data_IF_422371701506
#
_entry.id   IF_422371701506
#
_cell.length_a   1.000
_cell.length_b   1.000
_cell.length_c   1.000
_cell.angle_alpha   90.00
_cell.angle_beta   90.00
_cell.angle_gamma   90.00
#
_symmetry.space_group_name_H-M   'P 1'
#
loop_
_entity.id
_entity.type
_entity.pdbx_description
1 polymer ?
#
# COMPACT_ATOMS: atom_id res chain seq x y z
N UNK A 1 -19.45 7.70 13.20
CA UNK A 1 -20.01 8.36 13.14
C UNK A 1 -19.49 9.33 12.20
N UNK A 2 -20.18 10.08 10.90
CA UNK A 2 -19.74 11.19 10.09
C UNK A 2 -20.75 11.94 10.14
N UNK A 3 -20.06 13.38 11.16
CA UNK A 3 -20.66 14.62 11.01
C UNK A 3 -20.75 15.31 9.62
N UNK A 4 -21.94 15.65 9.54
CA UNK A 4 -22.56 16.55 8.25
C UNK A 4 -21.72 17.81 8.12
N UNK A 5 -21.00 18.03 7.07
CA UNK A 5 -20.36 19.15 6.51
C UNK A 5 -21.54 20.78 6.05
N UNK A 6 -20.70 21.64 6.60
CA UNK A 6 -22.06 22.97 6.07
C UNK A 6 -22.05 22.50 4.96
N UNK A 7 -23.48 23.08 4.45
CA UNK A 7 -24.39 22.56 3.17
C UNK A 7 -24.72 20.97 2.82
N UNK A 8 -24.40 20.38 3.05
CA UNK A 8 -25.33 19.40 3.30
C UNK A 8 -26.51 19.02 3.91
N UNK A 9 -27.72 18.82 3.43
CA UNK A 9 -28.80 18.32 3.56
C UNK A 9 -28.98 17.25 4.29
N UNK A 10 -29.75 16.98 5.54
CA UNK A 10 -29.97 16.22 6.70
C UNK A 10 -30.91 15.83 6.61
N UNK A 11 -31.56 14.86 7.11
CA UNK A 11 -32.93 14.42 7.83
C UNK A 11 -32.75 13.93 8.98
N UNK A 12 -33.94 14.98 9.61
CA UNK A 12 -33.65 15.01 11.01
C UNK A 12 -34.79 13.80 11.77
N UNK A 13 -35.20 13.74 12.61
CA UNK A 13 -36.25 13.22 13.57
C UNK A 13 -35.73 13.53 15.02
N UNK A 14 -37.04 13.30 15.65
CA UNK A 14 -36.95 13.74 16.89
C UNK A 14 -37.45 12.29 17.97
N UNK A 15 -36.45 12.35 18.98
CA UNK A 15 -36.39 11.32 19.46
C UNK A 15 -37.67 11.26 20.63
N UNK A 16 -38.66 10.37 20.49
CA UNK A 16 -39.84 10.25 21.15
C UNK A 16 -40.82 10.74 20.44
N UNK A 17 -41.19 11.48 19.28
CA UNK A 17 -41.48 12.57 18.74
C UNK A 17 -41.29 14.17 19.41
N UNK A 18 -40.42 13.92 20.47
CA UNK A 18 -39.95 15.54 21.02
C UNK A 18 -39.52 16.51 20.46
N UNK A 19 -39.75 17.46 20.28
CA UNK A 19 -39.04 18.84 19.04
C UNK A 19 -37.85 19.13 19.87
N UNK A 20 -37.99 18.87 21.12
CA UNK A 20 -36.58 19.86 22.21
C UNK A 20 -35.14 18.48 21.98
N UNK A 21 -35.73 17.34 21.28
CA UNK A 21 -34.76 16.12 21.39
C UNK A 21 -34.37 15.89 19.63
N UNK A 22 -34.18 16.69 18.96
CA UNK A 22 -33.56 16.47 17.40
C UNK A 22 -31.91 15.60 17.46
N UNK A 23 -32.22 14.49 16.09
CA UNK A 23 -31.50 13.62 16.25
C UNK A 23 -31.47 13.53 14.46
N UNK A 24 -29.90 13.85 14.06
CA UNK A 24 -29.99 13.16 12.73
C UNK A 24 -29.68 11.77 12.02
N UNK A 25 -31.14 11.47 11.32
CA UNK A 25 -30.73 10.02 10.98
C UNK A 25 -30.27 9.88 9.54
N UNK A 26 -30.14 11.07 8.88
CA UNK A 26 -29.40 10.71 7.08
C UNK A 26 -28.80 11.79 6.67
N UNK A 27 -28.66 11.32 5.50
CA UNK A 27 -27.93 12.64 4.46
C UNK A 27 -28.66 12.52 2.80
N UNK A 28 -28.80 13.04 2.84
CA UNK A 28 -29.21 13.55 0.93
C UNK A 28 -28.63 14.34 -0.13
N UNK A 29 -28.62 13.86 -0.85
CA UNK A 29 -28.38 14.88 -1.83
C UNK A 29 -28.76 15.70 -2.16
N UNK A 30 -28.28 17.14 -2.51
CA UNK A 30 -28.98 18.21 -3.08
C UNK A 30 -28.08 18.74 -4.14
N UNK A 31 -28.71 19.77 -5.17
CA UNK A 31 -27.70 20.46 -6.12
C UNK A 31 -26.46 20.91 -6.26
N UNK A 32 -26.25 21.65 -4.36
CA UNK A 32 -25.17 22.13 -4.20
C UNK A 32 -23.81 20.76 -3.85
N UNK A 33 -24.65 19.42 -3.28
CA UNK A 33 -23.70 18.33 -2.92
C UNK A 33 -24.02 17.20 -3.91
N UNK A 34 -24.01 17.16 -4.42
CA UNK A 34 -24.25 16.24 -5.48
C UNK A 34 -23.65 14.65 -5.02
N UNK A 35 -24.28 13.63 -5.82
CA UNK A 35 -23.27 12.07 -5.65
C UNK A 35 -21.83 11.71 -5.99
N UNK A 36 -21.14 11.44 -4.86
CA UNK A 36 -20.00 11.36 -5.50
C UNK A 36 -19.45 10.75 -6.40
N UNK A 37 -20.54 9.66 -7.53
CA UNK A 37 -20.25 9.20 -8.54
C UNK A 37 -21.50 10.14 -9.66
N UNK A 38 -21.24 10.04 -10.86
CA UNK A 38 -21.80 10.49 -12.02
C UNK A 38 -22.66 9.60 -12.14
N UNK A 39 -24.56 9.83 -11.73
CA UNK A 39 -25.61 8.88 -12.41
C UNK A 39 -25.93 9.27 -13.78
N UNK A 40 -26.45 8.62 -14.30
CA UNK A 40 -26.27 6.88 -14.31
C UNK A 40 -25.06 5.91 -15.00
N UNK A 41 -23.89 6.79 -15.27
CA UNK A 41 -23.27 6.38 -15.65
C UNK A 41 -22.38 5.52 -14.65
N UNK A 42 -22.75 5.41 -13.22
CA UNK A 42 -21.51 5.00 -12.71
C UNK A 42 -22.53 4.06 -11.12
N UNK A 43 -23.65 3.37 -11.89
CA UNK A 43 -24.94 3.27 -10.70
C UNK A 43 -24.64 1.80 -10.32
N UNK A 44 -23.18 1.22 -10.30
CA UNK A 44 -22.94 -0.11 -10.06
C UNK A 44 -22.01 0.58 -8.48
N UNK A 45 -21.83 1.76 -8.62
CA UNK A 45 -20.84 2.18 -7.64
C UNK A 45 -21.11 2.57 -6.39
N UNK A 46 -20.64 2.07 -5.29
CA UNK A 46 -21.14 2.22 -4.05
C UNK A 46 -19.76 3.01 -3.29
N UNK A 47 -20.29 3.84 -2.09
CA UNK A 47 -18.99 3.81 -1.01
C UNK A 47 -19.58 5.05 -0.39
N UNK A 48 -17.81 5.69 0.09
CA UNK A 48 -18.18 7.04 0.88
C UNK A 48 -16.73 7.95 0.76
N UNK A 49 -17.24 9.21 0.26
CA UNK A 49 -16.44 10.05 0.01
C UNK A 49 -15.89 11.36 0.78
N UNK A 50 -15.04 11.63 1.26
CA UNK A 50 -14.99 12.95 1.78
C UNK A 50 -14.03 13.89 1.78
N UNK A 51 -14.27 14.98 1.64
CA UNK A 51 -14.01 15.95 1.75
C UNK A 51 -12.52 16.76 2.15
N UNK A 52 -11.52 17.36 1.99
CA UNK A 52 -10.85 17.88 2.84
C UNK A 52 -11.47 19.14 3.43
N UNK A 53 -10.78 19.36 4.81
CA UNK A 53 -11.36 20.34 5.51
C UNK A 53 -11.25 22.02 4.43
N UNK A 54 -11.74 23.12 4.77
CA UNK A 54 -11.52 24.02 4.53
C UNK A 54 -11.25 24.57 3.18
N UNK A 55 -11.92 24.08 1.91
CA UNK A 55 -11.66 23.61 0.79
C UNK A 55 -10.72 23.54 0.33
N UNK A 56 -10.06 22.31 0.77
CA UNK A 56 -8.37 22.20 0.66
C UNK A 56 -7.75 21.27 -0.94
N UNK A 57 -9.43 21.10 -1.66
CA UNK A 57 -9.36 20.65 -3.03
C UNK A 57 -8.98 18.54 -2.93
N UNK A 58 -8.91 17.98 -1.72
CA UNK A 58 -8.53 16.59 -2.23
C UNK A 58 -9.72 16.25 -1.35
N UNK A 59 -9.41 14.48 -1.14
CA UNK A 59 -10.77 13.53 -0.90
C UNK A 59 -10.21 12.61 -0.46
N UNK A 60 -10.36 11.92 0.89
CA UNK A 60 -10.37 10.24 0.78
C UNK A 60 -11.68 9.69 0.66
N UNK A 61 -11.49 8.52 0.03
CA UNK A 61 -12.31 7.43 -0.62
C UNK A 61 -12.50 5.97 -0.14
N UNK A 62 -13.43 5.59 -0.18
CA UNK A 62 -13.72 4.17 -0.17
C UNK A 62 -15.13 3.66 -0.76
N UNK A 63 -14.66 3.33 -2.14
CA UNK A 63 -15.50 2.53 -3.32
C UNK A 63 -15.91 1.22 -3.49
N UNK A 64 -16.47 0.99 -3.95
CA UNK A 64 -16.92 -0.54 -4.20
C UNK A 64 -17.65 -0.11 -5.70
N UNK A 65 -16.94 -0.86 -6.39
CA UNK A 65 -17.61 -1.54 -7.94
C UNK A 65 -18.17 -2.98 -8.16
N UNK A 66 -19.79 -2.83 -8.53
CA UNK A 66 -20.28 -4.24 -8.18
C UNK A 66 -20.60 -4.57 -9.88
N UNK A 67 -20.10 -4.16 -10.81
CA UNK A 67 -20.54 -3.82 -12.07
C UNK A 67 -19.50 -5.48 -12.34
N UNK A 68 -19.74 -6.79 -13.28
CA UNK A 68 -19.43 -7.34 -13.61
C UNK A 68 -18.60 -7.46 -14.55
N UNK A 69 -17.51 -7.87 -14.26
CA UNK A 69 -16.24 -8.14 -15.48
C UNK A 69 -15.06 -6.87 -15.08
N UNK A 70 -15.59 -6.24 -14.22
CA UNK A 70 -15.18 -5.10 -13.12
C UNK A 70 -14.89 -4.71 -12.04
N UNK A 71 -15.15 -5.53 -11.19
CA UNK A 71 -15.65 -5.39 -9.94
C UNK A 71 -14.22 -5.56 -9.09
N UNK A 72 -14.38 -4.59 -8.38
CA UNK A 72 -12.98 -3.71 -7.57
C UNK A 72 -13.18 -3.00 -6.27
N UNK A 73 -12.84 -2.91 -5.17
CA UNK A 73 -12.51 -2.67 -4.37
C UNK A 73 -11.55 -0.81 -4.64
N UNK A 74 -11.46 -0.01 -3.68
CA UNK A 74 -10.74 1.26 -3.34
C UNK A 74 -10.56 1.74 -2.26
N UNK A 75 -9.37 1.68 -1.71
CA UNK A 75 -9.71 2.94 -0.61
C UNK A 75 -8.19 3.56 -0.72
N UNK A 76 -8.71 5.22 -0.87
CA UNK A 76 -7.86 5.72 -1.33
C UNK A 76 -7.69 7.45 -0.98
N UNK A 77 -6.61 7.92 -0.96
CA UNK A 77 -6.72 9.10 -0.45
C UNK A 77 -5.70 10.18 -1.39
N UNK A 78 -6.00 10.97 -1.86
CA UNK A 78 -5.89 11.97 -2.87
C UNK A 78 -3.72 12.70 -2.28
N UNK A 79 -3.85 12.84 -0.99
CA UNK A 79 -2.45 13.28 -0.43
C UNK A 79 -1.58 11.79 -0.60
N UNK A 80 -0.93 12.50 -1.09
CA UNK A 80 0.61 11.84 -1.76
C UNK A 80 0.29 10.21 -3.17
N UNK A 81 -1.29 10.72 -3.31
CA UNK A 81 -2.11 9.41 -4.21
C UNK A 81 -1.65 8.29 -3.69
N UNK A 82 -1.81 8.14 -2.15
CA UNK A 82 -1.93 6.64 -1.81
C UNK A 82 -3.37 6.37 -1.65
N UNK A 83 -2.98 4.83 -2.33
CA UNK A 83 -4.04 4.08 -2.44
C UNK A 83 -4.15 2.47 -2.34
N UNK A 84 -5.12 1.29 -1.90
CA UNK A 84 -5.36 0.26 -1.93
C UNK A 84 -6.50 0.04 -2.66
N UNK A 85 -6.18 -0.90 -4.04
CA UNK A 85 -7.14 -1.63 -4.72
C UNK A 85 -7.15 -2.93 -4.78
N UNK A 86 -7.95 -3.06 -5.19
CA UNK A 86 -8.19 -4.98 -4.98
C UNK A 86 -9.06 -5.22 -5.97
N UNK A 87 -9.12 -6.23 -6.97
CA UNK A 87 -10.07 -6.73 -8.00
C UNK A 87 -9.39 -5.75 -9.48
N UNK A 88 -10.18 -5.73 -9.76
CA UNK A 88 -10.02 -5.05 -11.68
C UNK A 88 -8.94 -3.62 -10.85
N UNK A 89 -7.60 -4.19 -11.52
CA UNK A 89 -6.72 -2.96 -11.49
C UNK A 89 -7.03 -2.18 -12.98
N UNK A 90 -7.10 -0.55 -12.70
CA UNK A 90 -7.67 0.03 -13.48
C UNK A 90 -5.84 1.09 -13.47
N UNK A 91 -5.94 1.60 -15.03
CA UNK A 91 -4.86 2.76 -15.41
C UNK A 91 -5.26 4.21 -14.62
N UNK A 92 -3.95 4.76 -14.02
CA UNK A 92 -4.64 6.35 -13.60
C UNK A 92 -5.36 6.87 -14.64
N UNK A 93 -5.98 7.77 -14.43
CA UNK A 93 -6.91 8.42 -15.31
C UNK A 93 -7.88 7.96 -16.48
N UNK A 94 -7.63 6.84 -16.92
CA UNK A 94 -8.35 5.71 -17.72
C UNK A 94 -9.04 5.15 -17.06
N UNK A 95 -10.32 4.60 -17.75
CA UNK A 95 -11.00 3.58 -17.19
C UNK A 95 -10.23 1.75 -17.93
N UNK A 96 -9.24 2.02 -18.94
CA UNK A 96 -8.51 0.92 -19.07
C UNK A 96 -7.95 -0.52 -18.19
N UNK A 97 -8.40 -1.08 -18.59
CA UNK A 97 -7.78 -2.18 -17.38
C UNK A 97 -6.19 -2.27 -17.61
N UNK A 98 -5.57 -2.36 -16.93
CA UNK A 98 -3.81 -3.13 -16.31
C UNK A 98 -3.95 -4.52 -15.85
N UNK A 99 -4.58 -4.30 -14.98
CA UNK A 99 -4.30 -6.00 -14.41
C UNK A 99 -5.34 -6.48 -13.28
N UNK A 100 -5.65 -7.57 -13.36
CA UNK A 100 -6.32 -7.98 -12.03
C UNK A 100 -5.61 -8.25 -10.64
N UNK A 101 -6.00 -7.92 -9.29
CA UNK A 101 -5.09 -8.64 -8.27
C UNK A 101 -5.58 -7.37 -6.95
N UNK A 102 -4.05 -6.83 -6.37
CA UNK A 102 -4.43 -5.99 -5.52
C UNK A 102 -3.11 -5.17 -5.72
N UNK A 103 -2.90 -3.76 -5.57
CA UNK A 103 -2.03 -2.25 -5.26
C UNK A 103 -2.06 -2.03 -4.33
N UNK A 104 -1.01 -1.86 -3.64
CA UNK A 104 -1.16 -0.55 -2.48
C UNK A 104 0.17 -0.40 -2.84
N UNK A 105 0.00 1.51 -2.74
CA UNK A 105 0.74 2.17 -3.09
C UNK A 105 0.55 3.91 -2.89
N UNK A 106 1.73 4.33 -2.91
CA UNK A 106 1.70 6.04 -2.59
C UNK A 106 3.01 6.68 -3.26
N UNK A 107 3.06 7.50 -3.21
CA UNK A 107 3.63 8.79 -3.87
C UNK A 107 4.87 9.26 -2.72
N UNK A 108 4.59 8.94 -1.36
CA UNK A 108 5.49 9.47 0.01
C UNK A 108 6.07 7.53 0.26
N UNK A 109 6.43 8.02 1.40
CA UNK A 109 7.17 6.91 2.30
C UNK A 109 5.99 5.75 2.94
N UNK A 110 6.38 4.61 2.61
CA UNK A 110 5.56 3.64 3.03
C UNK A 110 6.28 2.79 3.79
N UNK A 111 5.59 1.99 5.14
CA UNK A 111 6.05 1.09 5.89
C UNK A 111 5.15 -0.08 5.55
N UNK A 112 5.96 -1.72 6.15
CA UNK A 112 4.95 -2.86 6.60
C UNK A 112 5.87 -3.40 7.16
N UNK A 113 4.96 -3.08 9.09
CA UNK A 113 5.62 -3.74 10.13
C UNK A 113 4.39 -5.06 10.22
N UNK A 114 5.15 -6.02 11.33
CA UNK A 114 4.58 -7.32 11.69
C UNK A 114 5.34 -7.60 12.93
N UNK A 115 5.24 -7.30 14.37
CA UNK A 115 5.96 -8.08 15.58
C UNK A 115 5.90 -9.05 15.46
N UNK A 116 5.74 -10.16 15.40
CA UNK A 116 5.60 -11.89 14.97
C UNK A 116 6.21 -11.88 14.10
N UNK A 117 5.99 -11.50 12.85
CA UNK A 117 6.66 -11.93 11.32
C UNK A 117 5.66 -11.07 10.84
N UNK A 118 6.09 -11.58 9.19
CA UNK A 118 5.57 -10.91 7.59
C UNK A 118 6.10 -11.99 6.95
N UNK A 119 4.69 -12.97 6.28
CA UNK A 119 5.02 -13.56 5.13
C UNK A 119 4.44 -12.97 3.65
N UNK A 120 6.08 -12.69 2.95
CA UNK A 120 5.15 -12.62 1.71
C UNK A 120 5.65 -13.76 0.99
N UNK A 121 4.63 -14.29 -0.11
CA UNK A 121 4.99 -15.39 -0.69
C UNK A 121 4.45 -15.30 -1.97
N UNK A 122 4.74 -16.53 -3.20
CA UNK A 122 4.32 -16.29 -4.37
C UNK A 122 3.54 -17.60 -4.62
N UNK A 123 3.91 -18.68 -3.85
CA UNK A 123 2.83 -19.84 -3.65
C UNK A 123 1.79 -19.99 -4.22
N UNK A 124 1.49 -20.87 -4.62
CA UNK A 124 -0.11 -20.83 -4.76
C UNK A 124 -1.15 -21.69 -3.63
N UNK A 125 -2.41 -21.80 -4.02
CA UNK A 125 -3.36 -22.41 -3.09
C UNK A 125 -3.35 -23.83 -2.28
N UNK A 126 -2.65 -24.45 -2.86
CA UNK A 126 -1.76 -25.47 -2.07
C UNK A 126 -1.37 -25.27 -0.15
N UNK A 127 -1.28 -24.43 -0.75
CA UNK A 127 -0.26 -23.78 0.74
C UNK A 127 -1.66 -23.16 1.55
N UNK A 128 -2.79 -22.77 1.40
CA UNK A 128 -4.00 -21.72 2.15
C UNK A 128 -4.29 -23.02 3.40
N UNK A 129 -3.92 -24.20 2.90
CA UNK A 129 -4.42 -25.30 4.13
C UNK A 129 -3.13 -25.06 5.40
N UNK A 130 -2.35 -24.83 4.79
CA UNK A 130 -0.98 -25.06 6.02
C UNK A 130 -0.46 -23.09 6.48
N UNK A 131 -1.49 -22.49 6.06
CA UNK A 131 -0.97 -21.19 6.79
C UNK A 131 -2.28 -20.63 7.93
N UNK A 132 -2.09 -21.87 9.03
CA UNK A 132 -3.26 -21.44 10.06
C UNK A 132 -1.78 -20.59 11.00
N UNK A 133 -2.19 -19.42 11.38
CA UNK A 133 -1.00 -18.54 12.57
C UNK A 133 -0.83 -19.55 13.76
N UNK A 134 -2.18 -20.14 13.64
CA UNK A 134 -1.94 -21.58 14.94
C UNK A 134 -1.79 -22.94 14.74
N UNK A 135 -1.47 -23.49 13.45
CA UNK A 135 -0.90 -24.30 13.58
C UNK A 135 0.36 -24.97 13.41
N UNK A 136 0.96 -25.83 13.95
CA UNK A 136 2.27 -26.19 14.21
C UNK A 136 3.00 -25.92 12.75
N UNK A 137 2.37 -26.90 11.55
CA UNK A 137 3.20 -26.06 10.08
C UNK A 137 3.11 -25.56 9.64
N UNK A 138 1.90 -24.26 10.04
CA UNK A 138 2.71 -22.74 9.60
C UNK A 138 3.73 -21.95 10.30
N UNK A 139 3.95 -22.48 11.83
CA UNK A 139 5.27 -22.32 12.31
C UNK A 139 6.45 -22.81 11.93
N UNK A 140 6.75 -23.84 11.39
CA UNK A 140 7.77 -24.53 10.72
C UNK A 140 8.13 -23.95 9.28
N UNK A 141 7.09 -23.31 8.64
CA UNK A 141 6.78 -23.37 7.56
C UNK A 141 8.08 -21.80 6.97
N UNK A 142 7.18 -20.78 7.81
CA UNK A 142 7.87 -19.80 8.17
C UNK A 142 9.13 -19.22 8.99
N UNK A 143 9.54 -20.66 9.57
CA UNK A 143 10.98 -21.07 9.98
C UNK A 143 12.08 -21.36 8.95
N UNK A 144 11.48 -22.31 7.85
CA UNK A 144 12.29 -22.18 6.80
C UNK A 144 12.48 -21.13 6.31
N UNK A 145 11.22 -20.44 5.46
CA UNK A 145 11.25 -19.09 4.68
C UNK A 145 12.17 -18.11 5.49
N UNK A 146 12.36 -18.22 6.81
CA UNK A 146 12.96 -17.55 7.60
C UNK A 146 14.68 -17.60 7.57
N UNK A 147 14.74 -19.29 7.31
CA UNK A 147 16.38 -19.59 7.12
C UNK A 147 16.53 -19.95 5.75
N UNK A 148 16.24 -20.05 4.71
CA UNK A 148 16.33 -19.31 3.76
C UNK A 148 16.75 -18.01 3.44
N UNK A 149 15.94 -17.28 4.13
CA UNK A 149 16.11 -15.77 3.64
C UNK A 149 17.91 -15.34 4.55
N UNK A 150 17.79 -15.95 5.73
CA UNK A 150 18.99 -15.72 6.50
C UNK A 150 20.47 -16.43 5.44
N UNK A 151 20.38 -17.42 4.92
CA UNK A 151 21.32 -18.45 4.32
C UNK A 151 21.53 -17.09 3.05
N UNK A 152 20.85 -16.78 2.21
CA UNK A 152 21.04 -15.57 1.25
C UNK A 152 21.59 -14.32 1.42
N UNK A 153 21.36 -14.02 3.12
CA UNK A 153 21.52 -12.85 2.79
C UNK A 153 23.45 -13.21 3.50
N UNK A 154 23.26 -14.13 4.11
CA UNK A 154 25.07 -14.19 4.74
C UNK A 154 25.78 -14.88 3.33
N UNK A 155 25.39 -15.58 2.34
CA UNK A 155 26.11 -15.86 1.18
C UNK A 155 26.68 -14.53 0.53
N UNK A 156 25.48 -13.32 0.59
CA UNK A 156 25.65 -12.34 0.21
C UNK A 156 26.68 -10.91 0.67
N UNK A 157 26.60 -11.14 1.87
CA UNK A 157 27.73 -10.96 3.18
C UNK A 157 29.03 -11.15 2.74
N UNK A 158 29.03 -12.73 2.35
CA UNK A 158 30.72 -13.14 2.36
C UNK A 158 30.98 -12.66 0.51
N UNK A 159 30.44 -12.49 -0.36
CA UNK A 159 30.41 -12.34 -1.57
C UNK A 159 31.32 -11.04 -1.13
N UNK A 160 30.30 -10.14 -0.83
CA UNK A 160 30.59 -8.78 -0.10
C UNK A 160 32.18 -8.67 0.28
N UNK A 161 32.71 -9.38 1.18
CA UNK A 161 33.53 -9.10 1.76
C UNK A 161 34.25 -9.97 1.27
N UNK A 162 34.71 -11.06 0.08
CA UNK A 162 35.53 -11.51 -0.81
C UNK A 162 35.93 -10.54 -1.32
N UNK A 163 35.22 -9.89 -2.09
CA UNK A 163 35.13 -8.36 -3.08
C UNK A 163 35.80 -7.51 -2.75
N UNK A 164 35.73 -7.06 -1.01
CA UNK A 164 36.54 -6.41 -0.28
C UNK A 164 37.84 -6.38 -0.45
N UNK A 165 38.17 -8.04 0.04
CA UNK A 165 39.15 -8.34 0.24
C UNK A 165 40.28 -8.42 -1.48
N UNK A 166 39.41 -9.22 -2.43
CA UNK A 166 40.53 -8.67 -3.61
C UNK A 166 40.92 -7.38 -3.78
N UNK A 167 39.93 -6.45 -3.50
CA UNK A 167 40.24 -4.77 -3.55
C UNK A 167 41.36 -4.45 -3.05
N UNK A 168 41.50 -4.39 -1.38
CA UNK A 168 42.60 -4.47 -0.53
C UNK A 168 43.74 -4.81 -1.17
N UNK A 169 43.88 -6.07 -1.51
CA UNK A 169 44.89 -6.82 -2.05
C UNK A 169 45.65 -6.15 -3.55
N UNK A 170 44.44 -5.42 -4.41
CA UNK A 170 44.98 -4.56 -5.38
C UNK A 170 45.51 -3.35 -5.15
N UNK A 171 44.75 -2.97 -4.20
CA UNK A 171 45.70 -1.50 -4.24
C UNK A 171 47.03 -1.39 -3.36
N UNK A 172 46.86 -2.99 -2.60
CA UNK A 172 48.28 -3.09 -1.70
C UNK A 172 49.25 -3.22 -2.41
N UNK A 173 49.11 -4.22 -4.02
CA UNK A 173 50.31 -4.36 -4.91
C UNK A 173 50.60 -3.01 -5.67
N UNK A 174 49.33 -2.38 -6.35
CA UNK A 174 49.55 -0.68 -6.90
C UNK A 174 50.18 -0.02 -5.90
N UNK A 175 50.40 0.12 -4.49
CA UNK A 175 50.75 0.94 -3.57
C UNK A 175 52.38 0.42 -3.84
N UNK A 176 52.89 -0.95 -3.15
CA UNK A 176 54.28 -1.25 -3.78
C UNK A 176 54.59 -1.28 -5.00
N UNK A 177 54.34 -0.64 -6.42
CA UNK A 177 55.09 -0.90 -7.43
C UNK A 177 55.43 0.64 -7.65
N UNK A 178 54.31 1.70 -6.70
CA UNK A 178 54.88 3.17 -7.27
C UNK A 178 55.85 3.72 -6.01
N UNK A 179 55.82 2.63 -5.08
CA UNK A 179 57.33 2.82 -3.89
C UNK A 179 58.55 2.32 -4.49
N UNK A 180 58.67 1.22 -5.41
CA UNK A 180 59.87 0.94 -5.89
C UNK A 180 60.36 1.54 -7.48
N UNK A 181 59.15 2.00 -7.89
CA UNK A 181 59.22 2.81 -8.98
C UNK A 181 60.22 4.54 -8.72
N UNK A 182 59.51 4.89 -7.15
CA UNK A 182 60.37 6.24 -7.10
C UNK A 182 61.75 5.90 -6.37
N UNK A 183 62.13 4.90 -6.04
CA UNK A 183 63.66 4.70 -5.45
C UNK A 183 64.26 4.57 -6.77
N UNK A 184 63.96 4.22 -7.99
CA UNK A 184 64.47 4.37 -9.09
C UNK A 184 65.14 5.38 -9.28
N UNK A 185 64.83 6.38 -9.58
CA UNK A 185 64.92 7.61 -10.03
C UNK A 185 66.54 8.44 -9.61
N UNK A 186 67.84 8.33 -10.14
CA UNK A 186 68.64 8.86 -9.63
C UNK A 186 68.77 10.32 -9.90
N UNK A 187 69.15 10.87 -8.28
CA UNK A 187 69.48 12.47 -8.23
C UNK A 187 70.40 13.07 -9.16
#
# INVERSE_FOLDING_TARGET
>A
MHIPRIGQEVIVDFLNGDPDYPIITGRVYNAMQMPAWQLPKHKTQSGIQTNWSKGGGGKNMLRFEDQKGIEHLELSSDHGNTHLHMGYLMNQGSEAKRSYGFELRTNEWGSIRADKGLLITTYTSDFKQKISHDSPDGHEFMGETLAQSRSLIQETEQAINATKGILASANKSKSGDLSGLMQSIPG
#
